data_IF_939730201309
#
_entry.id   IF_939730201309
#
_cell.length_a   1.000
_cell.length_b   1.000
_cell.length_c   1.000
_cell.angle_alpha   90.00
_cell.angle_beta   90.00
_cell.angle_gamma   90.00
#
_symmetry.space_group_name_H-M   'P 1'
#
loop_
_entity.id
_entity.type
_entity.pdbx_description
1 polymer ?
#
# COMPACT_ATOMS: atom_id res chain seq x y z
N UNK A 1 6.19 3.28 0.43
CA UNK A 1 5.69 2.94 -1.15
C UNK A 1 5.33 1.77 -1.17
N UNK A 2 4.70 1.01 -1.91
CA UNK A 2 4.78 -0.48 -1.66
C UNK A 2 5.72 -0.64 -2.95
N UNK A 3 5.95 -2.24 -3.13
CA UNK A 3 6.38 -2.61 -4.61
C UNK A 3 5.31 -2.77 -5.80
N UNK A 4 5.30 -3.23 -6.38
CA UNK A 4 4.55 -3.16 -7.64
C UNK A 4 4.57 -4.89 -8.35
N UNK A 5 3.49 -5.29 -8.43
CA UNK A 5 2.91 -6.88 -9.03
C UNK A 5 2.35 -6.63 -10.57
N UNK A 6 2.75 -7.21 -11.13
CA UNK A 6 2.23 -7.22 -12.69
C UNK A 6 2.09 -8.40 -13.05
N UNK A 7 0.92 -8.65 -13.58
CA UNK A 7 0.32 -10.18 -14.77
C UNK A 7 0.19 -10.13 -15.86
N UNK A 8 0.16 -11.64 -16.55
CA UNK A 8 -0.07 -11.34 -17.86
C UNK A 8 -2.01 -10.94 -18.28
N UNK A 9 -2.58 -10.53 -17.47
CA UNK A 9 -3.65 -9.60 -17.64
C UNK A 9 -3.83 -8.42 -18.13
N UNK A 10 -2.08 -8.03 -18.27
CA UNK A 10 -1.95 -6.41 -18.55
C UNK A 10 -2.57 -5.43 -17.84
N UNK A 11 -2.36 -5.92 -16.11
CA UNK A 11 -2.28 -4.85 -14.92
C UNK A 11 -1.75 -5.27 -14.09
N UNK A 12 -1.48 -3.93 -13.65
CA UNK A 12 0.02 -3.39 -12.43
C UNK A 12 -1.11 -3.32 -11.00
N UNK A 13 -0.67 -3.89 -10.11
CA UNK A 13 -1.17 -3.69 -8.69
C UNK A 13 -0.24 -3.32 -8.01
N UNK A 14 -0.97 -2.17 -7.19
CA UNK A 14 0.36 -1.78 -6.03
C UNK A 14 -0.57 -0.65 -5.53
N UNK A 15 0.00 -1.07 -3.75
CA UNK A 15 -0.67 0.42 -2.82
C UNK A 15 0.30 1.15 -2.63
N UNK A 16 -0.15 2.50 -2.16
CA UNK A 16 0.01 3.68 -1.44
C UNK A 16 0.12 4.44 -0.18
N UNK A 17 1.01 5.05 0.66
CA UNK A 17 0.95 5.45 1.69
C UNK A 17 -0.26 5.74 2.40
N UNK A 18 -0.88 6.22 1.79
CA UNK A 18 -2.69 6.70 2.19
C UNK A 18 -3.26 5.72 2.59
N UNK A 19 -3.23 4.83 1.95
CA UNK A 19 -3.85 3.53 2.10
C UNK A 19 -4.42 2.78 0.91
N UNK A 20 -4.42 3.84 -0.14
CA UNK A 20 -5.41 2.83 -1.52
C UNK A 20 -4.67 1.34 -1.93
N UNK A 21 -4.95 0.49 -2.30
CA UNK A 21 -4.86 -0.65 -3.51
C UNK A 21 -5.50 -0.42 -4.59
N UNK A 22 -4.27 0.04 -5.80
CA UNK A 22 -5.01 0.06 -7.00
C UNK A 22 -4.55 -0.89 -7.91
N UNK A 23 -5.39 -1.19 -9.03
CA UNK A 23 -4.88 -1.94 -9.97
C UNK A 23 -4.95 -0.93 -11.38
N UNK A 24 -4.19 -0.60 -11.86
CA UNK A 24 -3.88 0.15 -13.15
C UNK A 24 -4.12 -0.80 -14.16
N UNK A 25 -4.21 -0.38 -16.02
CA UNK A 25 -3.99 -0.87 -16.96
C UNK A 25 -2.18 -0.62 -16.97
N UNK A 26 -1.87 -1.78 -17.61
CA UNK A 26 -0.68 -1.85 -17.93
C UNK A 26 0.05 -1.04 -18.70
N UNK A 27 -0.45 -0.79 -19.55
CA UNK A 27 0.04 0.33 -21.31
C UNK A 27 -0.08 1.72 -21.27
N UNK A 28 -1.30 1.95 -20.08
CA UNK A 28 -1.66 3.41 -20.03
C UNK A 28 -1.32 3.87 -18.62
N UNK A 29 -1.24 3.01 -17.70
CA UNK A 29 -1.30 3.59 -16.17
C UNK A 29 -2.27 3.97 -15.62
N UNK A 30 -3.76 4.00 -16.44
CA UNK A 30 -5.20 3.83 -15.94
C UNK A 30 -5.65 3.11 -15.02
N UNK A 31 -6.14 3.89 -13.95
CA UNK A 31 -6.84 3.52 -12.89
C UNK A 31 -7.81 2.38 -13.25
N UNK A 32 -7.75 0.86 -13.04
CA UNK A 32 -9.29 0.37 -13.41
C UNK A 32 -9.98 0.28 -12.19
N UNK A 33 -9.23 -0.07 -11.06
CA UNK A 33 -10.01 -0.36 -9.88
C UNK A 33 -8.97 -0.02 -8.77
N UNK A 34 -9.59 0.64 -7.48
CA UNK A 34 -8.39 1.23 -6.25
C UNK A 34 -9.90 0.65 -5.34
N UNK A 35 -9.30 0.65 -3.83
CA UNK A 35 -10.01 0.02 -2.79
C UNK A 35 -9.10 0.85 -1.91
N UNK A 36 -9.91 1.77 -0.44
CA UNK A 36 -9.21 2.25 0.61
C UNK A 36 -9.40 1.19 1.74
N UNK A 37 -8.46 0.86 1.94
CA UNK A 37 -7.60 0.04 3.09
C UNK A 37 -7.37 0.91 4.68
N UNK A 38 -8.06 -0.11 5.58
CA UNK A 38 -7.73 0.15 6.45
C UNK A 38 -6.45 0.88 6.93
N UNK A 39 -5.28 1.24 6.36
CA UNK A 39 -3.62 1.47 6.87
C UNK A 39 -3.60 1.74 5.78
N UNK A 40 -1.92 2.45 5.30
CA UNK A 40 -1.20 2.87 4.49
C UNK A 40 -0.57 1.37 4.05
N UNK A 41 0.06 1.30 2.85
CA UNK A 41 0.50 -0.05 2.44
C UNK A 41 2.27 0.51 2.19
N UNK A 42 2.92 -0.52 2.97
CA UNK A 42 4.02 -0.63 2.37
C UNK A 42 4.49 -1.96 1.72
N UNK A 43 3.81 -3.10 2.13
CA UNK A 43 4.21 -3.70 1.68
C UNK A 43 3.70 -4.50 0.08
N UNK A 44 4.83 -5.55 -0.27
CA UNK A 44 4.57 -6.27 -1.98
C UNK A 44 3.19 -6.66 -1.96
N UNK A 45 2.22 -6.47 -3.09
CA UNK A 45 1.05 -7.41 -3.23
C UNK A 45 1.89 -8.47 -4.07
N UNK A 46 0.84 -9.87 -4.17
CA UNK A 46 1.49 -10.83 -4.48
C UNK A 46 0.35 -11.80 -5.24
N UNK A 47 0.04 -12.54 -5.82
CA UNK A 47 -1.05 -13.56 -6.49
C UNK A 47 -0.64 -14.74 -6.17
N UNK A 48 -1.48 -15.64 -5.74
CA UNK A 48 -1.48 -17.10 -5.97
C UNK A 48 -2.97 -17.56 -6.52
N UNK A 49 -3.01 -18.68 -6.80
CA UNK A 49 -4.11 -19.97 -7.27
C UNK A 49 -4.57 -20.79 -6.06
N UNK A 50 -5.66 -20.63 -5.91
CA UNK A 50 -6.61 -21.65 -4.86
C UNK A 50 -7.90 -22.40 -5.55
N UNK A 51 -7.92 -23.35 -5.36
CA UNK A 51 -9.16 -23.93 -6.13
C UNK A 51 -9.50 -23.38 -7.72
N UNK A 52 -8.41 -23.75 -8.49
CA UNK A 52 -8.47 -22.88 -9.97
C UNK A 52 -8.99 -21.11 -9.79
N UNK A 53 -8.94 -20.85 -8.53
CA UNK A 53 -9.32 -19.10 -8.43
C UNK A 53 -8.25 -18.53 -8.51
N UNK A 54 -8.00 -17.44 -9.26
CA UNK A 54 -6.73 -16.25 -8.98
C UNK A 54 -7.52 -15.73 -7.76
N UNK A 55 -6.18 -15.47 -6.59
CA UNK A 55 -6.43 -14.35 -5.68
C UNK A 55 -4.93 -13.31 -6.19
N UNK A 56 -5.39 -12.40 -5.30
CA UNK A 56 -4.05 -11.40 -5.29
C UNK A 56 -4.30 -10.91 -3.72
N UNK A 57 -3.06 -10.73 -2.61
CA UNK A 57 -3.18 -10.22 -1.24
C UNK A 57 -1.75 -9.52 -1.64
N UNK A 58 -2.28 -8.65 -0.23
CA UNK A 58 -1.24 -7.59 0.61
C UNK A 58 -1.43 -6.93 1.98
N UNK A 59 -0.30 -6.72 2.88
CA UNK A 59 -0.29 -6.54 4.05
C UNK A 59 -1.01 -4.75 3.91
N UNK A 60 -1.41 -4.38 5.13
CA UNK A 60 -2.23 -2.91 5.26
C UNK A 60 -1.33 -2.88 6.30
N UNK A 61 -0.56 -1.60 6.81
CA UNK A 61 -0.27 -1.53 8.22
C UNK A 61 1.40 -0.59 7.57
N UNK A 62 0.84 1.15 7.65
CA UNK A 62 1.64 2.15 7.40
C UNK A 62 2.84 1.71 8.09
N UNK A 63 4.04 1.61 7.71
CA UNK A 63 5.09 1.76 8.47
C UNK A 63 6.83 2.18 8.03
N UNK A 64 7.76 1.62 8.55
CA UNK A 64 9.39 1.44 7.73
C UNK A 64 9.79 3.65 7.88
N UNK A 65 10.68 3.69 7.28
CA UNK A 65 11.09 5.03 7.46
C UNK A 65 10.53 6.15 6.67
N UNK A 66 9.28 5.73 5.87
CA UNK A 66 8.30 6.77 5.63
C UNK A 66 6.88 7.14 6.56
N UNK A 67 6.79 6.33 7.68
CA UNK A 67 6.07 6.57 8.73
C UNK A 67 6.28 6.58 10.03
N UNK A 68 7.84 6.70 10.10
CA UNK A 68 8.61 6.91 11.31
C UNK A 68 7.58 7.47 12.47
N UNK A 69 7.86 8.96 11.68
CA UNK A 69 6.99 10.02 12.99
C UNK A 69 5.53 9.07 13.51
N UNK A 70 4.30 8.38 12.67
CA UNK A 70 3.36 7.94 12.74
C UNK A 70 3.61 6.72 13.73
N UNK A 71 5.02 6.16 13.58
CA UNK A 71 4.82 4.49 14.25
C UNK A 71 5.61 4.95 15.85
N UNK A 72 6.58 5.70 15.47
CA UNK A 72 7.49 5.87 16.95
C UNK A 72 6.85 7.37 17.29
N UNK A 73 6.04 7.64 16.97
CA UNK A 73 5.87 9.27 17.80
C UNK A 73 6.35 10.40 17.76
N UNK A 74 7.21 10.33 16.76
CA UNK A 74 8.58 11.70 16.44
C UNK A 74 7.72 12.50 15.83
N UNK A 75 8.17 13.96 16.44
CA UNK A 75 7.14 14.84 16.05
C UNK A 75 8.01 16.18 15.61
N UNK A 76 9.65 16.15 15.76
CA UNK A 76 10.39 17.17 15.42
C UNK A 76 10.54 16.49 13.47
N UNK A 77 10.45 17.86 13.16
CA UNK A 77 10.72 17.52 11.20
C UNK A 77 12.21 17.12 11.27
N UNK A 78 13.32 17.12 12.07
CA UNK A 78 14.83 16.39 11.73
C UNK A 78 14.87 15.26 12.29
N UNK A 79 14.19 14.57 13.13
CA UNK A 79 14.02 13.23 13.36
C UNK A 79 13.71 12.05 12.89
N UNK A 80 14.03 10.80 13.12
CA UNK A 80 13.96 9.82 12.25
C UNK A 80 14.87 10.01 10.22
N UNK A 81 16.04 10.82 10.56
CA UNK A 81 16.85 10.93 9.57
C UNK A 81 16.47 12.38 9.00
N UNK A 82 14.92 12.84 9.44
CA UNK A 82 14.40 13.75 8.09
C UNK A 82 13.14 13.44 7.89
N UNK A 83 12.63 12.04 7.86
CA UNK A 83 11.01 11.52 7.30
C UNK A 83 10.43 11.97 8.21
N UNK A 84 10.41 12.16 9.51
CA UNK A 84 9.56 12.69 10.07
C UNK A 84 8.73 14.01 9.47
N UNK A 85 10.10 14.66 8.99
CA UNK A 85 9.54 16.45 8.39
C UNK A 85 9.29 16.32 7.01
N UNK A 86 9.29 15.20 6.59
CA UNK A 86 9.16 15.02 4.57
C UNK A 86 7.81 14.56 4.37
N UNK A 87 6.75 13.29 5.81
CA UNK A 87 5.91 12.59 5.82
C UNK A 87 4.80 13.41 6.99
N UNK A 88 5.48 14.91 7.69
CA UNK A 88 4.10 15.52 8.82
C UNK A 88 2.50 15.30 8.59
N UNK A 89 2.23 15.42 7.04
CA UNK A 89 0.83 14.72 7.07
C UNK A 89 0.26 13.66 6.56
N UNK A 90 1.40 12.53 6.91
CA UNK A 90 0.83 10.99 6.42
C UNK A 90 -0.24 10.43 7.63
N UNK A 91 -0.28 11.26 8.77
CA UNK A 91 -0.74 11.16 9.89
C UNK A 91 -2.58 11.67 9.36
N UNK A 92 -2.51 12.44 8.29
CA UNK A 92 -4.02 13.10 8.24
C UNK A 92 -4.84 12.17 6.64
N UNK A 93 -4.35 10.83 6.42
CA UNK A 93 -4.79 9.96 5.25
C UNK A 93 -4.50 8.58 5.75
N UNK A 94 -3.93 8.44 6.80
CA UNK A 94 -3.70 6.90 7.66
C UNK A 94 -3.12 6.89 9.08
N UNK A 95 -3.34 5.63 9.08
CA UNK A 95 -2.60 5.75 10.65
C UNK A 95 -2.45 3.91 10.74
N UNK A 96 -1.88 3.62 11.84
CA UNK A 96 -1.01 2.13 11.85
C UNK A 96 -2.15 1.23 11.86
N UNK A 97 -1.67 0.07 11.20
CA UNK A 97 -2.89 -1.18 11.15
C UNK A 97 -1.84 -2.02 10.85
N UNK A 98 -2.37 -3.14 11.06
CA UNK A 98 -1.90 -4.74 10.38
C UNK A 98 -2.64 -5.89 10.20
N UNK A 99 -3.19 -5.58 9.06
CA UNK A 99 -4.09 -6.03 8.50
C UNK A 99 -3.85 -7.05 6.54
N UNK A 100 -4.16 -8.66 6.42
CA UNK A 100 -3.82 -8.70 5.45
C UNK A 100 -5.01 -8.97 4.59
N UNK A 101 -4.88 -8.21 3.50
CA UNK A 101 -6.16 -8.19 2.56
C UNK A 101 -6.55 -8.85 0.51
N UNK A 102 -7.15 -9.87 1.15
CA UNK A 102 -7.38 -10.66 -0.12
C UNK A 102 -8.10 -10.59 -1.11
N UNK A 103 -7.96 -10.74 -2.38
CA UNK A 103 -8.86 -9.81 -3.21
C UNK A 103 -8.94 -11.43 -4.50
N UNK A 104 -10.02 -11.07 -5.07
CA UNK A 104 -10.39 -11.65 -6.48
C UNK A 104 -11.51 -11.22 -7.14
N UNK A 105 -12.16 -12.05 -7.51
CA UNK A 105 -13.41 -11.85 -8.77
C UNK A 105 -14.25 -12.33 -8.77
N UNK A 106 -15.74 -12.14 -8.62
CA UNK A 106 -16.77 -12.71 -8.27
C UNK A 106 -16.99 -14.51 -9.40
#
# INVERSE_FOLDING_TARGET
>A
YSGTLTTDGGVVFYGTLDGWFKVADQATGKILYQFHTPSGIISNPITYIHNGKQYVALLTGVGGWAAIGLAEGLTQGTEGLGAVGLNRSLSDYTNLGGTLMVFTLE
#
